data_IF_942805810622
#
_entry.id   IF_942805810622
#
_cell.length_a   1.000
_cell.length_b   1.000
_cell.length_c   1.000
_cell.angle_alpha   90.00
_cell.angle_beta   90.00
_cell.angle_gamma   90.00
#
_symmetry.space_group_name_H-M   'P 1'
#
loop_
_entity.id
_entity.type
_entity.pdbx_description
1 polymer ?
#
# COMPACT_ATOMS: atom_id res chain seq x y z
N UNK A 1 -5.29 4.07 2.36
CA UNK A 1 -5.35 4.06 4.38
C UNK A 1 -4.28 4.92 4.66
N UNK A 2 -4.61 5.87 3.90
CA UNK A 2 -3.04 6.48 4.73
C UNK A 2 -3.38 7.40 5.58
N UNK A 3 -2.00 7.24 6.83
CA UNK A 3 -1.93 7.55 7.67
C UNK A 3 -1.55 9.59 8.06
N UNK A 4 -2.29 10.27 8.04
CA UNK A 4 -2.21 11.82 8.19
C UNK A 4 -1.44 11.91 8.94
N UNK A 5 -1.02 13.32 9.29
CA UNK A 5 0.27 13.80 10.10
C UNK A 5 -0.84 14.40 11.59
N UNK A 6 -0.56 13.52 12.65
CA UNK A 6 -0.86 13.90 14.36
C UNK A 6 -1.80 13.23 14.61
N UNK A 7 -1.80 11.99 13.53
CA UNK A 7 -2.78 11.09 14.23
C UNK A 7 -1.66 9.48 14.85
N UNK A 8 -0.65 9.88 14.89
CA UNK A 8 0.60 9.26 15.55
C UNK A 8 1.51 10.17 16.37
N UNK A 9 1.77 9.05 17.79
CA UNK A 9 2.27 9.94 18.92
C UNK A 9 3.73 10.02 18.38
N UNK A 10 4.69 10.92 18.78
CA UNK A 10 6.12 11.24 18.27
C UNK A 10 6.71 9.96 18.73
N UNK A 11 6.72 9.08 19.63
CA UNK A 11 7.74 7.48 19.81
C UNK A 11 7.16 6.92 18.85
N UNK A 12 5.58 6.51 18.50
CA UNK A 12 5.32 5.46 17.71
C UNK A 12 5.71 6.31 16.09
N UNK A 13 5.65 7.13 15.38
CA UNK A 13 5.94 7.97 13.74
C UNK A 13 7.64 7.14 13.68
N UNK A 14 8.02 8.31 14.68
CA UNK A 14 9.73 8.05 14.71
C UNK A 14 10.06 6.68 14.81
N UNK A 15 9.53 5.75 15.31
CA UNK A 15 10.45 4.22 15.38
C UNK A 15 10.21 4.15 14.32
N UNK A 16 8.48 3.82 13.47
CA UNK A 16 8.03 3.27 12.33
C UNK A 16 8.87 3.89 11.48
N UNK A 17 9.45 5.05 11.24
CA UNK A 17 10.01 5.64 10.33
C UNK A 17 11.76 4.90 10.30
N UNK A 18 11.85 4.97 11.75
CA UNK A 18 13.39 4.30 11.74
C UNK A 18 13.76 2.45 11.06
N UNK A 19 12.55 2.22 11.72
CA UNK A 19 12.76 0.54 11.58
C UNK A 19 11.97 0.22 9.79
N UNK A 20 11.06 1.43 9.07
CA UNK A 20 10.80 0.57 7.93
C UNK A 20 11.73 1.39 6.94
N UNK A 21 12.68 2.66 6.92
CA UNK A 21 13.54 2.79 6.33
C UNK A 21 14.52 1.89 6.35
N UNK A 22 15.02 1.29 7.57
CA UNK A 22 16.00 0.34 7.65
C UNK A 22 15.20 -1.37 6.79
N UNK A 23 14.06 -1.51 6.62
CA UNK A 23 13.50 -2.49 6.38
C UNK A 23 13.66 -2.15 4.49
N UNK A 24 13.14 -1.06 4.35
CA UNK A 24 13.23 -0.44 2.94
C UNK A 24 14.76 -0.81 2.13
N UNK A 25 15.74 -0.41 2.95
CA UNK A 25 16.98 -0.36 2.34
C UNK A 25 17.76 -1.73 2.31
N UNK A 26 16.90 -2.35 3.30
CA UNK A 26 17.25 -4.32 3.24
C UNK A 26 16.74 -5.13 1.88
N UNK A 27 15.01 -3.96 1.41
CA UNK A 27 14.58 -4.89 0.47
C UNK A 27 15.39 -4.34 -0.77
N UNK A 28 15.56 -3.16 -0.74
CA UNK A 28 16.46 -2.32 -1.80
C UNK A 28 17.65 -3.25 -2.31
N UNK A 29 18.27 -3.45 -1.21
CA UNK A 29 19.84 -4.52 -1.59
C UNK A 29 19.30 -5.66 -2.28
N UNK A 30 18.32 -6.35 -1.79
CA UNK A 30 17.63 -7.44 -2.31
C UNK A 30 16.96 -7.27 -3.51
N UNK A 31 16.32 -6.49 -4.42
CA UNK A 31 15.64 -5.65 -5.20
C UNK A 31 17.34 -5.32 -6.72
N UNK A 32 17.93 -4.70 -5.78
CA UNK A 32 19.50 -4.67 -6.79
C UNK A 32 19.93 -5.76 -7.15
N UNK A 33 20.08 -7.02 -6.58
CA UNK A 33 20.63 -8.17 -6.96
C UNK A 33 20.04 -9.25 -8.07
N UNK A 34 18.56 -8.75 -7.92
CA UNK A 34 17.71 -9.82 -8.80
C UNK A 34 17.11 -8.64 -10.02
N UNK A 35 17.17 -8.03 -9.89
CA UNK A 35 16.85 -6.75 -10.99
C UNK A 35 17.67 -7.11 -12.22
N UNK A 36 17.00 -7.34 -13.57
CA UNK A 36 17.65 -7.23 -14.43
C UNK A 36 17.20 -5.61 -15.34
N UNK A 37 18.26 -4.97 -16.05
CA UNK A 37 18.23 -3.82 -16.54
C UNK A 37 17.12 -3.35 -17.98
N UNK A 38 16.41 -4.42 -18.64
CA UNK A 38 15.25 -4.29 -19.31
C UNK A 38 14.05 -4.54 -18.16
N UNK A 39 14.14 -4.74 -17.09
CA UNK A 39 12.48 -4.40 -16.18
C UNK A 39 12.17 -3.17 -15.31
N UNK A 40 13.30 -2.67 -15.47
CA UNK A 40 13.80 -1.29 -15.11
C UNK A 40 12.01 -0.40 -15.91
N UNK A 41 11.82 -0.44 -17.05
CA UNK A 41 10.83 0.43 -18.01
C UNK A 41 9.76 -0.32 -16.97
N UNK A 42 9.14 -1.26 -16.77
CA UNK A 42 7.82 -1.88 -16.56
C UNK A 42 8.21 -1.87 -14.35
N UNK A 43 9.19 -1.48 -14.21
CA UNK A 43 8.93 -0.81 -12.54
C UNK A 43 8.55 0.73 -12.91
N UNK A 44 8.76 1.14 -13.80
CA UNK A 44 8.05 2.81 -13.89
C UNK A 44 6.41 2.89 -14.25
N UNK A 45 6.58 1.97 -15.25
CA UNK A 45 4.81 1.93 -16.39
C UNK A 45 4.13 1.37 -14.88
N UNK A 46 4.49 0.15 -13.85
CA UNK A 46 3.48 -0.34 -12.98
C UNK A 46 3.27 0.49 -11.86
N UNK A 47 4.05 1.21 -11.52
CA UNK A 47 4.32 2.34 -10.33
C UNK A 47 3.35 3.30 -10.89
N UNK A 48 3.01 3.99 -11.68
CA UNK A 48 2.50 4.78 -12.21
C UNK A 48 1.06 4.49 -12.27
N UNK A 49 0.59 3.34 -13.23
CA UNK A 49 -0.34 2.29 -12.98
C UNK A 49 -1.04 2.91 -11.36
N UNK A 50 -0.40 2.01 -10.67
CA UNK A 50 -1.26 1.71 -9.13
C UNK A 50 -1.18 3.09 -8.86
N UNK A 51 0.12 4.05 -9.06
CA UNK A 51 -0.41 5.69 -8.55
C UNK A 51 -1.59 6.23 -8.78
N UNK A 52 -1.72 5.93 -10.38
CA UNK A 52 -3.08 6.81 -11.00
C UNK A 52 -4.06 5.77 -10.54
N UNK A 53 -4.26 4.63 -10.33
CA UNK A 53 -5.49 3.88 -9.45
C UNK A 53 -5.94 4.10 -8.42
N UNK A 54 -4.62 4.65 -7.58
CA UNK A 54 -4.64 5.33 -5.83
C UNK A 54 -5.69 6.17 -6.03
N UNK A 55 -5.61 7.36 -7.08
CA UNK A 55 -6.37 8.16 -6.92
C UNK A 55 -7.70 7.99 -7.35
N UNK A 56 -8.14 6.53 -7.84
CA UNK A 56 -9.96 6.22 -7.74
C UNK A 56 -10.38 6.13 -6.65
N UNK A 57 -11.34 6.62 -6.15
CA UNK A 57 -11.60 6.82 -4.77
C UNK A 57 -13.59 6.15 -5.16
N UNK A 58 -13.46 4.83 -4.65
CA UNK A 58 -14.52 4.35 -4.68
C UNK A 58 -15.32 3.88 -3.09
N UNK A 59 -17.12 4.55 -3.46
CA UNK A 59 -17.44 4.53 -1.90
C UNK A 59 -17.59 2.95 -1.46
N UNK A 60 -16.80 2.53 -0.55
CA UNK A 60 -17.07 1.14 0.32
C UNK A 60 -18.41 1.12 1.78
N UNK A 61 -18.43 2.16 2.15
CA UNK A 61 -19.56 2.67 2.88
C UNK A 61 -20.39 3.77 3.43
N UNK A 62 -21.48 3.72 4.50
CA UNK A 62 -21.96 5.51 4.18
C UNK A 62 -20.86 6.30 4.96
N UNK A 63 -20.63 7.05 3.69
CA UNK A 63 -19.69 8.14 3.08
C UNK A 63 -18.25 7.67 4.46
N UNK A 64 -17.67 6.24 3.60
CA UNK A 64 -16.46 6.10 3.98
C UNK A 64 -16.07 6.02 2.22
N UNK A 65 -15.21 6.13 1.68
CA UNK A 65 -14.52 5.88 0.65
C UNK A 65 -13.48 5.63 0.84
N UNK A 66 -12.75 4.51 0.03
CA UNK A 66 -11.54 3.59 -0.26
C UNK A 66 -11.32 3.61 -2.03
N UNK A 67 -9.67 3.98 -1.68
CA UNK A 67 -9.09 3.38 -2.60
C UNK A 67 -8.51 2.30 -3.44
N UNK A 68 -7.81 2.13 -4.07
CA UNK A 68 -7.57 0.79 -4.62
C UNK A 68 -5.50 0.85 -3.63
N UNK A 69 -5.03 -0.26 -3.13
CA UNK A 69 -3.88 -0.31 -2.59
C UNK A 69 -2.93 -0.48 -3.25
N UNK A 70 -3.35 -1.75 -4.10
CA UNK A 70 -2.22 -1.76 -5.57
C UNK A 70 -0.60 -2.48 -5.12
N UNK A 71 -0.85 -2.61 -3.54
CA UNK A 71 0.47 -3.53 -3.43
C UNK A 71 0.43 -5.25 -3.93
N UNK A 72 -0.45 -5.68 -4.04
CA UNK A 72 -0.49 -7.34 -4.37
C UNK A 72 -0.12 -7.18 -5.90
N UNK A 73 -0.80 -6.19 -6.85
CA UNK A 73 -0.63 -6.44 -8.29
C UNK A 73 0.86 -5.70 -8.23
N UNK A 74 1.67 -5.30 -7.78
CA UNK A 74 2.85 -4.72 -7.70
C UNK A 74 3.62 -6.05 -7.64
N UNK A 75 3.30 -7.14 -6.64
CA UNK A 75 3.66 -8.21 -5.82
C UNK A 75 3.94 -9.35 -6.73
N UNK A 76 2.98 -9.34 -7.51
CA UNK A 76 3.18 -10.27 -8.46
C UNK A 76 3.58 -10.23 -9.94
N UNK A 77 3.00 -8.96 -10.64
CA UNK A 77 4.25 -8.25 -11.64
C UNK A 77 6.03 -8.36 -11.54
N UNK A 78 6.25 -7.56 -10.43
CA UNK A 78 7.67 -7.11 -9.70
C UNK A 78 8.09 -8.49 -9.14
N UNK A 79 7.77 -8.95 -8.25
CA UNK A 79 8.08 -9.33 -6.81
C UNK A 79 7.95 -8.58 -5.82
N UNK A 80 8.63 -9.33 -4.93
CA UNK A 80 8.21 -8.82 -3.46
C UNK A 80 9.01 -7.55 -3.34
N UNK A 81 10.29 -7.62 -3.23
CA UNK A 81 11.31 -6.73 -3.27
C UNK A 81 11.22 -5.47 -4.14
N UNK A 82 10.95 -5.75 -5.18
CA UNK A 82 11.10 -4.41 -6.33
C UNK A 82 9.54 -3.70 -6.15
N UNK A 83 8.52 -4.29 -5.90
CA UNK A 83 6.89 -3.88 -5.30
C UNK A 83 7.47 -3.20 -4.13
N UNK A 84 7.80 -3.34 -3.09
CA UNK A 84 8.15 -2.97 -1.59
C UNK A 84 8.97 -1.57 -2.35
N UNK A 85 9.83 -1.50 -3.57
CA UNK A 85 10.49 -0.06 -3.20
C UNK A 85 9.79 0.74 -4.50
N UNK A 86 9.05 0.14 -5.22
CA UNK A 86 7.71 0.87 -6.10
C UNK A 86 7.09 1.65 -5.15
N UNK A 87 6.28 0.96 -4.44
CA UNK A 87 5.37 1.29 -3.38
C UNK A 87 5.78 2.18 -2.63
N UNK A 88 7.35 2.21 -2.08
CA UNK A 88 7.71 3.24 -1.03
C UNK A 88 7.76 4.71 -2.44
N UNK A 89 8.59 4.29 -3.14
CA UNK A 89 8.68 5.84 -4.08
C UNK A 89 6.79 6.44 -4.44
N UNK A 90 5.68 5.32 -4.50
CA UNK A 90 4.73 6.00 -4.64
C UNK A 90 3.88 7.16 -3.78
N UNK A 91 4.26 6.47 -1.96
CA UNK A 91 4.09 7.09 -1.08
C UNK A 91 4.60 8.06 -0.98
N UNK A 92 6.32 8.25 -0.63
CA UNK A 92 6.94 9.23 -0.57
C UNK A 92 6.13 10.18 -1.77
N UNK A 93 5.64 10.25 -3.15
CA UNK A 93 5.55 11.14 -3.78
C UNK A 93 4.22 11.81 -3.23
N UNK A 94 3.28 11.08 -2.72
CA UNK A 94 2.13 10.77 -2.32
C UNK A 94 2.05 11.88 -1.16
N UNK A 95 2.95 11.05 0.10
CA UNK A 95 2.62 12.55 1.44
C UNK A 95 3.46 13.85 0.67
N UNK A 96 4.77 14.13 -0.34
CA UNK A 96 5.88 15.00 -0.30
C UNK A 96 4.76 16.20 -1.08
N UNK A 97 4.11 15.36 -2.32
CA UNK A 97 3.73 16.69 -3.46
C UNK A 97 1.95 16.20 -3.50
N UNK A 98 1.20 15.85 -2.73
CA UNK A 98 0.36 15.58 -3.03
C UNK A 98 -0.66 15.13 -1.44
N UNK A 99 0.36 15.66 -0.40
CA UNK A 99 -0.35 15.86 0.89
C UNK A 99 -1.88 14.64 1.23
N UNK A 100 -1.45 13.38 0.56
CA UNK A 100 -2.10 12.61 0.82
C UNK A 100 -1.40 11.45 1.51
N UNK A 101 -1.53 11.46 2.98
CA UNK A 101 -0.63 10.71 3.81
C UNK A 101 -0.03 11.77 4.37
N UNK A 102 0.81 11.72 5.79
CA UNK A 102 1.35 12.46 6.18
C UNK A 102 2.89 12.41 6.35
N UNK A 103 3.58 13.39 6.10
CA UNK A 103 5.37 13.39 5.80
C UNK A 103 6.10 12.76 7.55
N UNK A 104 5.61 13.20 8.56
CA UNK A 104 5.72 12.72 9.69
C UNK A 104 5.40 10.78 9.77
N UNK A 105 3.98 10.39 9.48
CA UNK A 105 3.91 9.13 9.18
C UNK A 105 4.28 8.42 7.92
N UNK A 106 5.28 8.93 7.24
CA UNK A 106 5.05 8.31 6.23
C UNK A 106 6.18 6.69 6.27
N UNK A 107 7.06 6.49 6.58
CA UNK A 107 7.49 5.13 7.61
C UNK A 107 6.25 4.23 8.16
N UNK A 108 5.71 4.97 8.58
CA UNK A 108 4.31 3.86 9.19
C UNK A 108 3.03 3.66 8.08
N UNK A 109 3.26 4.25 6.76
CA UNK A 109 2.62 4.04 5.80
C UNK A 109 3.13 3.04 4.76
N UNK A 110 4.55 3.51 4.80
CA UNK A 110 5.55 2.52 4.05
C UNK A 110 5.47 1.28 4.90
N UNK A 111 5.66 0.97 6.09
CA UNK A 111 5.42 -0.13 6.95
C UNK A 111 4.39 -1.22 6.33
N UNK A 112 3.24 -0.27 6.38
CA UNK A 112 2.51 -0.91 6.10
C UNK A 112 1.89 -1.45 4.82
N UNK A 113 1.52 -0.68 3.90
CA UNK A 113 1.45 -0.81 2.27
C UNK A 113 2.60 -1.37 2.10
N UNK A 114 3.86 -0.62 1.85
CA UNK A 114 4.99 -1.23 1.07
C UNK A 114 5.59 -2.41 1.47
N UNK A 115 5.55 -2.24 2.85
CA UNK A 115 6.80 -3.62 3.31
C UNK A 115 5.35 -5.24 3.90
N UNK A 116 4.59 -4.83 4.74
CA UNK A 116 3.73 -5.78 5.30
C UNK A 116 2.79 -5.93 4.03
N UNK A 117 2.47 -5.27 3.36
CA UNK A 117 0.94 -5.40 2.35
C UNK A 117 1.78 -6.13 1.30
N UNK A 118 2.89 -5.65 0.60
CA UNK A 118 3.87 -6.53 -0.22
C UNK A 118 4.02 -8.18 0.02
N UNK A 119 4.38 -8.14 1.52
CA UNK A 119 5.09 -9.29 1.66
C UNK A 119 3.79 -10.50 2.33
N UNK A 120 2.56 -9.81 2.11
CA UNK A 120 0.92 -10.22 2.89
C UNK A 120 0.89 -10.88 1.46
N UNK A 121 0.58 -10.11 0.69
CA UNK A 121 0.56 -10.63 -0.78
C UNK A 121 1.59 -11.60 -1.70
N UNK A 122 2.56 -11.50 -0.97
CA UNK A 122 3.33 -12.62 -1.90
C UNK A 122 2.87 -14.12 -1.24
N UNK A 123 2.38 -14.12 0.12
CA UNK A 123 1.98 -15.18 0.63
C UNK A 123 1.59 -16.36 0.02
N UNK A 124 -0.54 -16.14 -0.30
CA UNK A 124 -0.58 -16.66 -1.46
C UNK A 124 -0.45 -17.28 -2.37
N UNK A 125 0.43 -16.06 -3.28
CA UNK A 125 1.17 -16.16 -4.53
C UNK A 125 2.15 -17.39 -4.42
N UNK A 126 2.60 -17.40 -3.61
CA UNK A 126 4.09 -18.55 -3.31
C UNK A 126 3.21 -19.82 -3.23
N UNK A 127 2.62 -19.80 -2.78
CA UNK A 127 2.06 -21.36 -2.33
C UNK A 127 1.10 -22.09 -3.72
N UNK A 128 -0.10 -21.13 -4.16
CA UNK A 128 -1.19 -21.62 -4.94
C UNK A 128 -0.81 -20.75 -6.44
N UNK A 129 0.51 -19.92 -6.53
CA UNK A 129 0.22 -18.98 -8.17
C UNK A 129 0.74 -19.62 -9.10
N UNK A 130 2.05 -20.97 -8.82
CA UNK A 130 2.44 -21.97 -9.67
C UNK A 130 1.92 -23.06 -9.88
N UNK A 131 0.11 -22.91 -9.23
CA UNK A 131 -1.15 -24.11 -9.36
C UNK A 131 -2.00 -23.70 -10.02
N UNK A 132 -3.35 -24.75 -10.00
CA UNK A 132 -4.48 -24.90 -10.88
C UNK A 132 -5.35 -23.33 -9.88
N UNK A 133 -5.24 -22.98 -8.70
CA UNK A 133 -5.55 -22.21 -7.92
C UNK A 133 -5.08 -20.50 -7.80
N UNK A 134 -4.21 -20.74 -9.16
CA UNK A 134 -3.35 -19.53 -9.20
C UNK A 134 -4.45 -18.19 -9.04
N UNK A 135 -5.91 -18.34 -9.69
CA UNK A 135 -6.89 -17.42 -9.63
C UNK A 135 -7.13 -16.89 -8.11
N UNK A 136 -7.05 -18.03 -7.38
CA UNK A 136 -7.02 -17.41 -5.72
C UNK A 136 -6.04 -17.01 -5.33
N UNK A 137 -5.00 -17.45 -5.36
CA UNK A 137 -4.38 -17.09 -4.62
C UNK A 137 -3.56 -15.34 -5.42
N UNK A 138 -4.17 -14.71 -6.57
CA UNK A 138 -4.41 -13.52 -6.63
C UNK A 138 -5.15 -12.65 -6.13
N UNK A 139 -6.53 -13.50 -5.65
CA UNK A 139 -7.44 -12.63 -5.10
C UNK A 139 -7.09 -12.41 -3.50
N UNK A 140 -6.96 -14.22 -3.17
CA UNK A 140 -6.42 -13.86 -1.44
C UNK A 140 -5.42 -13.46 -1.34
N UNK A 141 -3.95 -12.90 -1.81
CA UNK A 141 -2.92 -12.47 -1.72
C UNK A 141 -3.60 -10.82 -1.47
N UNK A 142 -3.80 -10.55 -2.37
CA UNK A 142 -4.39 -8.77 -2.62
C UNK A 142 -5.20 -8.85 -1.40
N UNK A 143 -6.02 -9.61 -0.87
CA UNK A 143 -7.31 -9.14 0.23
C UNK A 143 -6.39 -8.94 1.46
N UNK A 144 -5.49 -10.06 1.58
CA UNK A 144 -4.28 -10.46 2.28
C UNK A 144 -3.71 -9.16 2.86
N UNK A 145 -3.19 -8.82 1.49
CA UNK A 145 -2.59 -7.55 1.58
C UNK A 145 -2.89 -6.13 2.33
N UNK A 146 -4.41 -5.65 1.85
CA UNK A 146 -4.70 -4.94 2.20
C UNK A 146 -5.52 -5.10 3.65
N UNK A 147 -5.56 -6.21 4.16
CA UNK A 147 -6.26 -6.48 5.40
C UNK A 147 -5.28 -6.13 6.52
N UNK A 148 -4.13 -6.57 6.67
CA UNK A 148 -2.66 -6.49 7.16
C UNK A 148 -2.52 -5.15 7.47
N UNK A 149 -2.12 -4.28 5.89
CA UNK A 149 -1.85 -3.34 6.40
C UNK A 149 -2.84 -1.98 7.39
N UNK A 150 -4.65 -2.33 6.56
CA UNK A 150 -5.76 -2.12 7.77
C UNK A 150 -5.73 -2.57 9.68
N UNK A 151 -4.85 -3.54 9.75
CA UNK A 151 -4.74 -4.09 10.97
C UNK A 151 -3.47 -3.04 11.97
N UNK A 152 -2.67 -3.11 11.13
CA UNK A 152 -1.69 -2.48 11.48
C UNK A 152 -2.06 -1.16 11.60
N UNK A 153 -2.34 -0.15 10.48
CA UNK A 153 -3.31 1.07 11.03
C UNK A 153 -3.93 1.01 12.44
N UNK A 154 -5.06 0.12 12.70
CA UNK A 154 -5.58 0.28 13.75
C UNK A 154 -4.62 -0.60 15.22
N UNK A 155 -3.69 -1.04 14.88
CA UNK A 155 -2.46 -0.89 16.10
C UNK A 155 -1.92 -0.05 16.34
N UNK A 156 -1.12 0.83 15.24
CA UNK A 156 -0.50 1.94 15.21
C UNK A 156 -1.26 3.04 16.14
N UNK A 157 -2.42 3.72 16.01
CA UNK A 157 -3.29 4.03 16.37
C UNK A 157 -3.96 4.02 18.01
N UNK A 158 -3.94 2.67 18.36
CA UNK A 158 -3.73 2.02 19.65
C UNK A 158 -3.09 2.82 20.05
N UNK A 159 -1.72 2.12 19.58
CA UNK A 159 -0.46 2.48 20.46
C UNK A 159 0.28 4.12 20.94
N UNK A 160 -0.72 4.68 19.89
CA UNK A 160 -0.53 6.23 20.02
C UNK A 160 -1.46 6.46 20.68
N UNK A 161 -2.22 6.03 21.56
CA UNK A 161 -3.23 6.11 22.65
C UNK A 161 -4.67 6.58 21.77
N UNK A 162 -5.14 6.50 20.77
CA UNK A 162 -6.50 7.13 20.25
C UNK A 162 -6.88 5.37 20.58
N UNK A 163 -8.15 6.47 21.28
CA UNK A 163 -8.78 5.42 22.00
C UNK A 163 -9.89 5.18 20.39
N UNK A 164 -10.42 3.62 20.79
CA UNK A 164 -10.54 2.75 19.71
C UNK A 164 -11.98 2.06 20.36
N UNK A 165 -12.78 2.19 20.65
CA UNK A 165 -13.90 1.37 21.32
C UNK A 165 -14.36 0.40 20.45
N UNK A 166 -15.05 -0.69 20.86
CA UNK A 166 -15.33 -1.79 20.94
C UNK A 166 -16.43 -1.68 18.96
N UNK A 167 -17.25 -0.74 19.41
CA UNK A 167 -17.90 -0.73 17.99
C UNK A 167 -17.23 0.02 16.73
N UNK A 168 -16.27 1.15 17.18
CA UNK A 168 -15.63 1.76 16.11
C UNK A 168 -14.41 0.52 15.14
N UNK A 169 -13.60 -0.57 16.19
CA UNK A 169 -13.04 -1.15 16.27
C UNK A 169 -13.57 -2.23 14.71
N UNK A 170 -14.85 -2.90 15.19
CA UNK A 170 -15.59 -3.79 14.49
C UNK A 170 -16.02 -3.66 13.15
N UNK A 171 -16.24 -1.81 13.24
CA UNK A 171 -16.79 -1.04 11.83
C UNK A 171 -15.52 -0.85 10.49
N UNK A 172 -14.54 -0.67 11.58
CA UNK A 172 -13.71 -0.42 10.70
C UNK A 172 -13.00 -1.89 10.02
N UNK A 173 -12.38 -2.89 10.88
CA UNK A 173 -12.49 -4.30 10.58
C UNK A 173 -13.59 -4.50 9.38
N UNK A 174 -14.89 -4.64 9.24
CA UNK A 174 -15.96 -5.22 8.37
C UNK A 174 -15.41 -3.98 6.84
N UNK A 175 -15.14 -2.89 7.24
CA UNK A 175 -15.12 -1.82 6.08
C UNK A 175 -13.78 -2.42 5.27
N UNK A 176 -13.07 -2.20 5.68
CA UNK A 176 -11.33 -2.72 5.55
C UNK A 176 -11.58 -4.40 5.37
N UNK A 177 -12.41 -5.32 5.69
CA UNK A 177 -12.76 -6.76 4.68
C UNK A 177 -13.46 -6.23 3.62
N UNK A 178 -14.58 -5.01 3.55
CA UNK A 178 -15.21 -5.19 2.64
C UNK A 178 -13.78 -4.68 1.43
N UNK A 179 -13.25 -3.80 2.01
CA UNK A 179 -12.22 -2.92 1.06
C UNK A 179 -10.78 -4.28 0.19
N UNK A 180 -10.27 -5.18 1.27
CA UNK A 180 -9.88 -6.32 1.06
C UNK A 180 -10.69 -6.85 -0.43
N UNK A 181 -11.57 -7.62 -0.10
CA UNK A 181 -12.31 -8.16 -0.86
C UNK A 181 -12.65 -7.55 -2.40
N UNK A 182 -12.84 -6.29 -1.95
CA UNK A 182 -12.85 -5.47 -3.68
C UNK A 182 -11.22 -5.36 -4.29
N UNK A 183 -10.68 -5.21 -3.15
CA UNK A 183 -8.94 -5.01 -3.93
C UNK A 183 -8.65 -6.49 -4.73
N UNK A 184 -9.17 -7.65 -4.10
CA UNK A 184 -9.22 -8.43 -4.72
C UNK A 184 -9.64 -9.23 -5.41
N UNK A 185 -10.82 -8.61 -6.02
CA UNK A 185 -11.37 -8.56 -7.34
C UNK A 185 -10.90 -7.74 -8.54
N UNK A 186 -10.69 -6.84 -7.82
CA UNK A 186 -10.15 -5.49 -8.95
C UNK A 186 -8.36 -6.20 -9.28
N UNK A 187 -7.95 -6.76 -8.81
CA UNK A 187 -6.34 -6.84 -8.98
C UNK A 187 -6.62 -8.22 -8.96
N UNK A 188 -7.47 -9.46 -9.59
CA UNK A 188 -7.65 -10.12 -10.22
C UNK A 188 -8.19 -9.93 -11.49
N UNK A 189 -8.90 -9.06 -12.12
CA UNK A 189 -9.71 -8.56 -12.90
C UNK A 189 -8.27 -7.93 -14.02
N UNK A 190 -7.62 -6.64 -13.31
CA UNK A 190 -6.67 -6.49 -13.83
C UNK A 190 -5.56 -7.63 -14.59
N UNK A 191 -4.88 -8.48 -13.16
CA UNK A 191 -3.98 -9.46 -13.52
C UNK A 191 -4.74 -10.77 -15.14
N UNK A 192 -5.78 -10.78 -15.08
CA UNK A 192 -6.89 -11.37 -16.33
C UNK A 192 -6.99 -10.34 -17.07
N UNK A 193 -6.84 -9.39 -17.25
CA UNK A 193 -6.77 -8.05 -18.90
C UNK A 193 -5.11 -8.48 -18.99
N UNK A 194 -3.73 -8.26 -18.03
CA UNK A 194 -2.40 -8.29 -18.46
C UNK A 194 -2.40 -9.48 -18.44
N UNK A 195 -2.80 -10.58 -18.54
CA UNK A 195 -2.27 -11.49 -18.97
C UNK A 195 -2.68 -12.04 -20.25
N UNK A 196 -3.67 -11.45 -20.81
CA UNK A 196 -4.44 -11.64 -22.33
C UNK A 196 -3.22 -10.58 -22.76
N UNK A 197 -3.20 -9.17 -22.40
CA UNK A 197 -2.51 -8.30 -23.23
C UNK A 197 -0.62 -8.42 -23.53
N UNK A 198 -0.02 -9.06 -22.53
CA UNK A 198 1.08 -9.03 -22.36
C UNK A 198 1.61 -10.13 -21.35
N UNK A 199 1.26 -11.86 -21.91
CA UNK A 199 1.70 -13.08 -21.01
C UNK A 199 2.69 -13.16 -20.18
N UNK A 200 3.87 -12.28 -20.72
CA UNK A 200 5.32 -11.98 -20.65
C UNK A 200 5.71 -11.21 -19.16
N UNK A 201 4.75 -10.76 -18.39
CA UNK A 201 4.51 -9.59 -17.80
C UNK A 201 4.42 -10.47 -16.02
N UNK A 202 3.94 -11.72 -15.95
CA UNK A 202 3.88 -11.98 -14.54
C UNK A 202 4.98 -13.19 -14.40
N UNK A 203 5.24 -12.99 -13.25
CA UNK A 203 6.45 -13.55 -12.91
C UNK A 203 6.07 -15.01 -12.30
N UNK A 204 6.15 -16.00 -12.35
CA UNK A 204 6.22 -17.19 -11.68
C UNK A 204 6.78 -17.39 -10.53
N UNK A 205 6.04 -17.48 -9.02
CA UNK A 205 6.19 -17.60 -7.98
C UNK A 205 7.97 -18.27 -7.35
N UNK A 206 8.77 -17.75 -7.04
CA UNK A 206 9.94 -18.71 -6.33
C UNK A 206 9.93 -19.18 -5.07
N UNK A 207 9.89 -20.77 -5.51
CA UNK A 207 10.23 -21.56 -4.46
C UNK A 207 11.36 -21.91 -3.25
N UNK A 208 10.96 -21.85 -1.71
CA UNK A 208 11.81 -21.88 -1.43
C UNK A 208 10.96 -22.49 0.52
N UNK A 209 11.78 -22.50 1.30
CA UNK A 209 10.71 -22.33 2.53
C UNK A 209 10.85 -21.19 3.11
N UNK A 210 9.26 -20.90 3.69
CA UNK A 210 8.57 -20.02 3.72
C UNK A 210 8.02 -19.99 5.58
N UNK A 211 8.32 -20.81 6.40
CA UNK A 211 7.79 -21.45 7.81
C UNK A 211 8.30 -20.38 8.71
N UNK A 212 9.41 -19.51 8.55
CA UNK A 212 9.60 -18.41 9.93
C UNK A 212 8.66 -17.03 9.70
N UNK A 213 8.19 -16.75 7.71
CA UNK A 213 7.31 -15.99 7.81
C UNK A 213 5.74 -15.86 7.93
N UNK A 214 5.05 -17.87 7.61
CA UNK A 214 3.87 -18.44 7.89
C UNK A 214 3.98 -17.90 9.24
N UNK A 215 5.12 -18.27 10.12
CA UNK A 215 4.69 -18.39 11.84
C UNK A 215 4.30 -17.01 12.06
N UNK A 216 5.36 -16.10 11.36
CA UNK A 216 5.17 -14.83 11.82
C UNK A 216 3.47 -14.01 11.61
N UNK A 217 3.09 -14.70 10.43
CA UNK A 217 1.55 -14.40 9.66
C UNK A 217 0.67 -14.49 10.40
N UNK A 218 0.92 -16.18 10.80
CA UNK A 218 -0.14 -16.50 11.58
C UNK A 218 -0.17 -16.34 13.17
N UNK A 219 0.96 -16.30 13.56
CA UNK A 219 0.76 -15.60 14.88
C UNK A 219 0.16 -14.02 14.98
N UNK A 220 0.64 -13.23 13.83
CA UNK A 220 -0.24 -11.88 14.23
C UNK A 220 -1.52 -12.05 13.69
N UNK A 221 -2.04 -12.99 12.50
CA UNK A 221 -3.31 -13.29 12.61
C UNK A 221 -4.02 -13.82 13.54
N UNK A 222 -3.74 -14.65 14.61
CA UNK A 222 -4.18 -15.36 15.33
C UNK A 222 -4.37 -14.64 16.68
N UNK A 223 -3.26 -13.99 16.94
CA UNK A 223 -3.04 -12.76 17.80
C UNK A 223 -4.66 -11.37 18.02
N UNK A 224 -5.10 -11.52 16.85
CA UNK A 224 -6.08 -10.68 16.31
C UNK A 224 -7.09 -10.89 16.10
N UNK A 225 -7.35 -11.89 15.76
CA UNK A 225 -8.74 -12.23 15.35
C UNK A 225 -8.83 -13.28 16.70
N UNK A 226 -8.49 -13.32 17.80
CA UNK A 226 -8.69 -13.88 19.20
C UNK A 226 -9.23 -12.74 20.01
N UNK A 227 -9.25 -11.74 19.78
CA UNK A 227 -9.13 -10.39 20.20
C UNK A 227 -11.05 -9.90 20.16
N UNK A 228 -11.59 -10.37 18.84
CA UNK A 228 -12.81 -9.37 18.23
C UNK A 228 -13.97 -10.33 17.60
N UNK A 229 -13.87 -11.34 17.65
CA UNK A 229 -15.45 -12.32 17.27
C UNK A 229 -16.50 -11.80 17.99
N UNK A 230 -17.49 -11.13 17.15
CA UNK A 230 -18.77 -11.01 17.15
C UNK A 230 -19.77 -10.15 16.32
N UNK A 231 -21.07 -10.73 16.34
CA UNK A 231 -21.51 -10.86 15.66
C UNK A 231 -22.22 -9.38 15.24
N UNK A 232 -22.84 -8.27 14.41
CA UNK A 232 -23.83 -7.21 14.34
C UNK A 232 -23.36 -5.69 13.79
N UNK A 233 -24.07 -4.84 13.03
CA UNK A 233 -23.76 -3.91 11.90
C UNK A 233 -23.41 -2.81 12.20
N UNK A 234 -22.86 -1.55 11.04
CA UNK A 234 -21.90 -0.96 10.96
C UNK A 234 -22.37 0.83 10.84
N UNK A 235 -20.79 1.60 11.11
CA UNK A 235 -21.05 2.58 10.97
C UNK A 235 -19.29 3.50 11.35
N UNK A 236 -18.83 3.84 10.35
CA UNK A 236 -17.57 4.38 10.17
C UNK A 236 -17.52 5.90 9.82
N UNK A 237 -18.43 6.43 9.13
CA UNK A 237 -18.53 7.83 9.31
C UNK A 237 -18.82 8.92 10.61
N UNK A 238 -20.31 8.28 11.12
CA UNK A 238 -20.51 8.73 12.22
C UNK A 238 -19.10 8.62 13.21
N UNK A 239 -18.38 7.82 13.38
CA UNK A 239 -16.64 7.72 14.59
C UNK A 239 -16.12 8.78 14.21
N UNK A 240 -15.71 9.57 13.40
CA UNK A 240 -14.61 10.41 13.23
C UNK A 240 -15.59 11.56 13.90
N UNK A 241 -16.83 12.08 13.53
CA UNK A 241 -17.35 12.83 14.15
C UNK A 241 -17.92 12.74 15.62
N UNK A 242 -17.97 11.57 15.99
CA UNK A 242 -18.31 11.25 17.41
C UNK A 242 -17.08 11.46 18.62
N UNK A 243 -16.15 10.58 18.01
CA UNK A 243 -15.19 10.72 18.60
C UNK A 243 -13.96 12.30 18.73
N UNK A 244 -14.71 13.43 17.64
CA UNK A 244 -14.11 14.80 18.37
C UNK A 244 -12.69 14.74 17.58
N UNK A 245 -12.50 14.18 16.84
CA UNK A 245 -10.60 13.92 16.29
C UNK A 245 -10.32 14.68 14.96
N UNK A 246 -11.93 14.90 14.19
CA UNK A 246 -11.49 15.47 12.72
C UNK A 246 -10.90 17.26 12.57
N UNK A 247 -10.85 17.64 13.92
CA UNK A 247 -10.21 18.77 13.73
C UNK A 247 -8.74 18.58 13.88
N UNK A 248 -7.89 17.22 14.37
CA UNK A 248 -6.38 17.07 15.22
C UNK A 248 -5.81 17.05 13.44
N UNK A 249 -6.17 16.65 12.25
CA UNK A 249 -5.74 16.87 10.86
C UNK A 249 -4.62 18.01 11.18
N UNK A 250 -3.64 18.24 10.83
CA UNK A 250 -2.68 19.60 10.61
C UNK A 250 -1.04 19.11 9.58
N UNK A 251 -1.65 19.87 8.57
CA UNK A 251 -0.24 19.70 7.76
C UNK A 251 1.11 20.42 8.65
N UNK A 252 2.57 19.25 8.54
CA UNK A 252 3.00 20.05 8.87
C UNK A 252 4.30 20.45 8.05
N UNK A 253 4.09 20.14 6.69
CA UNK A 253 4.96 20.61 5.68
C UNK A 253 3.42 21.43 4.34
N UNK A 254 3.82 22.47 3.98
CA UNK A 254 2.76 22.68 2.88
C UNK A 254 3.41 22.41 1.48
N UNK A 255 2.55 21.06 0.75
CA UNK A 255 2.60 20.45 -0.32
C UNK A 255 2.39 21.26 -1.40
N UNK A 256 2.78 21.48 -2.56
CA UNK A 256 2.48 22.16 -3.94
C UNK A 256 1.04 21.67 -4.55
N UNK A 257 0.57 20.61 -4.47
CA UNK A 257 -0.97 20.42 -4.86
C UNK A 257 -1.61 19.25 -3.86
N UNK A 258 -1.92 19.27 -2.35
CA UNK A 258 -2.93 19.36 -1.48
C UNK A 258 -4.00 18.53 -2.22
N UNK A 259 -4.73 17.60 -2.01
CA UNK A 259 -5.50 16.93 -2.34
C UNK A 259 -5.93 16.62 -3.71
N UNK A 260 -4.95 16.39 -4.57
CA UNK A 260 -4.80 16.57 -6.22
C UNK A 260 -5.23 17.47 -6.66
N UNK A 261 -5.15 18.34 -5.91
CA UNK A 261 -6.18 19.67 -6.91
C UNK A 261 -5.07 20.78 -6.97
N UNK A 262 -4.86 21.57 -7.91
CA UNK A 262 -4.27 22.74 -7.92
C UNK A 262 -4.71 24.11 -7.49
N UNK A 263 -4.15 24.69 -7.00
CA UNK A 263 -4.08 26.06 -5.70
C UNK A 263 -4.61 27.22 -6.70
N UNK A 264 -4.52 27.24 -8.41
CA UNK A 264 -5.28 28.21 -8.70
C UNK A 264 -5.16 28.46 -9.97
N UNK A 265 -5.77 28.75 -11.09
CA UNK A 265 -6.32 28.65 -12.27
C UNK A 265 -6.28 27.03 -13.35
N UNK A 266 -7.20 27.66 -14.45
CA UNK A 266 -7.63 26.41 -15.67
C UNK A 266 -9.01 26.09 -15.32
N UNK A 267 -9.59 25.28 -16.15
CA UNK A 267 -10.45 24.55 -16.23
C UNK A 267 -11.05 23.54 -15.08
N UNK A 268 -12.39 23.12 -14.35
CA UNK A 268 -12.30 22.54 -13.46
C UNK A 268 -11.95 20.68 -13.48
N UNK A 269 -12.01 20.67 -15.07
CA UNK A 269 -11.19 19.59 -15.43
C UNK A 269 -9.87 19.20 -15.69
N UNK A 270 -9.07 20.85 -15.92
CA UNK A 270 -7.83 20.76 -15.51
C UNK A 270 -7.23 20.66 -14.40
N UNK A 271 -7.83 21.24 -13.28
CA UNK A 271 -7.78 21.37 -12.27
C UNK A 271 -7.57 19.85 -11.30
N UNK A 272 -8.55 18.92 -11.55
CA UNK A 272 -8.31 17.66 -10.90
C UNK A 272 -8.06 16.60 -11.90
N UNK A 273 -7.49 16.63 -12.87
CA UNK A 273 -6.79 16.27 -14.05
C UNK A 273 -5.32 16.29 -14.16
N UNK A 274 -4.86 17.30 -14.16
CA UNK A 274 -3.61 17.86 -13.94
C UNK A 274 -2.48 17.00 -13.24
N UNK A 275 -3.41 17.53 -11.59
CA UNK A 275 -1.91 17.02 -10.58
C UNK A 275 -2.02 15.16 -11.06
N UNK A 276 -3.08 14.92 -11.26
CA UNK A 276 -2.88 13.19 -11.54
C UNK A 276 -2.03 12.34 -12.74
N UNK A 277 -2.30 13.70 -13.74
CA UNK A 277 -1.12 13.38 -14.94
C UNK A 277 0.29 13.78 -14.46
N UNK A 278 0.54 14.45 -13.58
CA UNK A 278 2.37 14.91 -13.05
C UNK A 278 2.42 14.13 -12.20
N UNK A 279 1.66 13.85 -11.11
CA UNK A 279 1.76 12.54 -9.86
C UNK A 279 2.66 11.06 -10.98
N UNK A 280 1.94 10.68 -11.82
CA UNK A 280 1.73 9.46 -12.83
C UNK A 280 3.00 9.94 -13.52
N UNK A 281 3.82 10.82 -14.13
CA UNK A 281 5.06 11.22 -14.58
C UNK A 281 5.94 10.72 -13.31
N UNK A 282 6.18 11.82 -12.57
CA UNK A 282 6.61 11.70 -11.59
C UNK A 282 7.27 10.41 -11.01
N UNK A 283 5.99 9.49 -10.65
CA UNK A 283 6.27 7.76 -10.42
C UNK A 283 6.89 7.23 -11.12
N UNK A 284 7.14 7.46 -12.87
CA UNK A 284 7.72 7.22 -13.46
C UNK A 284 8.79 7.35 -13.61
N UNK A 285 9.18 8.75 -13.38
CA UNK A 285 10.37 9.17 -13.21
C UNK A 285 11.21 8.33 -12.11
N UNK A 286 11.02 8.74 -10.97
CA UNK A 286 11.14 7.71 -9.85
C UNK A 286 11.65 6.66 -9.82
N UNK A 287 10.85 5.66 -10.22
CA UNK A 287 10.83 4.75 -10.44
C UNK A 287 11.75 4.02 -11.88
N UNK A 288 12.28 4.49 -12.71
CA UNK A 288 12.99 4.53 -13.32
C UNK A 288 14.53 4.83 -13.04
N UNK A 289 14.66 6.22 -12.16
CA UNK A 289 15.80 6.30 -11.78
C UNK A 289 16.27 5.61 -10.72
N UNK A 290 15.40 4.92 -9.49
CA UNK A 290 15.57 3.85 -8.68
C UNK A 290 16.13 2.76 -9.41
N UNK A 291 15.42 2.05 -10.41
CA UNK A 291 15.32 0.88 -11.09
C UNK A 291 17.26 1.14 -11.73
N UNK A 292 17.45 2.28 -12.46
CA UNK A 292 19.33 2.78 -12.95
C UNK A 292 20.14 2.80 -11.49
N UNK A 293 19.42 2.92 -10.42
CA UNK A 293 20.10 2.80 -9.31
C UNK A 293 20.68 2.01 -8.74
N UNK A 294 19.13 1.00 -8.80
CA UNK A 294 19.79 -0.50 -8.40
C UNK A 294 20.52 -1.48 -9.29
N UNK A 295 20.38 -1.17 -10.38
CA UNK A 295 21.11 -1.82 -11.74
C UNK A 295 22.51 -1.17 -11.67
N UNK A 296 22.71 -0.09 -11.36
CA UNK A 296 24.59 0.27 -11.00
C UNK A 296 25.02 -0.70 -9.68
N UNK A 297 24.30 -0.55 -8.58
CA UNK A 297 24.73 -0.97 -7.45
C UNK A 297 25.33 -2.55 -7.20
N UNK A 298 24.74 -3.41 -8.69
CA UNK A 298 25.08 -4.98 -8.78
C UNK A 298 26.23 -4.56 -10.00
N UNK A 299 26.61 -3.60 -10.71
CA UNK A 299 27.96 -3.46 -11.32
C UNK A 299 29.15 -3.63 -10.37
N UNK A 300 29.19 -2.41 -9.78
CA UNK A 300 29.92 -1.95 -8.71
C UNK A 300 30.44 -3.16 -7.61
N UNK A 301 29.84 -4.41 -7.06
CA UNK A 301 29.75 -4.87 -6.30
C UNK A 301 30.02 -6.57 -6.80
N UNK A 302 30.50 -6.52 -7.72
CA UNK A 302 31.25 -7.59 -8.26
C UNK A 302 32.63 -7.50 -8.75
#
# INVERSE_FOLDING_TARGET
MHIPDGFLSTPVWAALNATSAAGVAWLSRGASRNLEENRIPLLGVMGAFVFAAQMINFPVGVGTSGHLVGAGLLTFVLGPAPAAVVMTAILAIQALIFQDGGVLALGANVGNMAIAGTLAAYLPWRFLGATRFRRLAVFLGSALSVFVAALLVLAELSLSGVALPAPILRVSLFLFMLAAVLEGAITLAVMLALEKMHPRWIQAPRQGSALPALALAALVLAGFIALFASPLPDGLEKLAEEAGIAGRAQAVLRSPMPDYELPAGGSEWLRRSAPGLAGVALTVCVALLLGRVLARQRQGGA
#
